data_IF_802226723778
#
_entry.id   IF_802226723778
#
_cell.length_a   1.000
_cell.length_b   1.000
_cell.length_c   1.000
_cell.angle_alpha   90.00
_cell.angle_beta   90.00
_cell.angle_gamma   90.00
#
_symmetry.space_group_name_H-M   'P 1'
#
loop_
_entity.id
_entity.type
_entity.pdbx_description
1 polymer ?
#
# COMPACT_ATOMS: atom_id res chain seq x y z
N UNK A 1 0.43 7.42 -35.04
CA UNK A 1 0.69 6.21 -36.08
C UNK A 1 -1.23 5.49 -36.03
N UNK A 2 -1.50 4.71 -37.19
CA UNK A 2 -2.76 4.03 -37.21
C UNK A 2 -2.42 2.93 -35.46
N UNK A 3 -3.50 2.81 -34.71
CA UNK A 3 -3.32 2.16 -33.68
C UNK A 3 -3.52 0.28 -33.98
N UNK A 4 -2.77 -0.40 -33.22
CA UNK A 4 -2.82 -1.60 -33.68
C UNK A 4 -4.25 -2.05 -33.31
N UNK A 5 -4.98 -2.33 -34.15
CA UNK A 5 -6.60 -2.74 -34.14
C UNK A 5 -6.78 -4.16 -33.34
N UNK A 6 -5.73 -5.04 -33.22
CA UNK A 6 -5.54 -6.58 -32.63
C UNK A 6 -3.87 -6.64 -32.14
N UNK A 7 -4.11 -7.40 -31.28
CA UNK A 7 -2.59 -7.74 -30.30
C UNK A 7 -2.99 -9.17 -30.22
N UNK A 8 -1.36 -9.42 -30.20
CA UNK A 8 -1.42 -11.11 -29.94
C UNK A 8 -1.57 -11.98 -28.32
N UNK A 9 -1.38 -12.71 -27.80
CA UNK A 9 -1.38 -13.39 -26.41
C UNK A 9 -0.32 -13.07 -25.65
N UNK A 10 1.16 -13.28 -26.38
CA UNK A 10 1.96 -12.38 -25.58
C UNK A 10 2.31 -11.02 -25.42
N UNK A 11 1.43 -10.15 -26.03
CA UNK A 11 1.20 -8.82 -26.08
C UNK A 11 0.46 -8.24 -24.87
N UNK A 12 -0.74 -9.49 -25.12
CA UNK A 12 -1.90 -9.37 -23.86
C UNK A 12 -1.37 -9.85 -22.40
N UNK A 13 -0.40 -11.00 -22.32
CA UNK A 13 0.21 -11.38 -21.01
C UNK A 13 1.03 -9.92 -20.71
N UNK A 14 2.27 -9.34 -21.44
CA UNK A 14 2.59 -8.37 -21.01
C UNK A 14 2.17 -7.13 -20.90
N UNK A 15 0.98 -7.09 -20.93
CA UNK A 15 0.12 -5.83 -21.05
C UNK A 15 -0.98 -5.77 -19.53
N UNK A 16 -0.94 -6.96 -19.16
CA UNK A 16 -2.14 -8.10 -18.07
C UNK A 16 -1.20 -8.81 -17.16
N UNK A 17 0.07 -8.99 -17.00
CA UNK A 17 0.68 -9.96 -16.50
C UNK A 17 0.33 -11.42 -16.19
N UNK A 18 -0.87 -11.84 -16.82
CA UNK A 18 -1.34 -12.83 -17.32
C UNK A 18 -0.50 -14.04 -17.72
N UNK A 19 -0.76 -15.08 -17.56
CA UNK A 19 0.52 -15.95 -17.96
C UNK A 19 -0.62 -16.53 -19.31
N UNK A 20 0.11 -16.94 -20.69
CA UNK A 20 -0.39 -16.51 -22.00
C UNK A 20 -1.26 -18.41 -21.89
N UNK A 21 -1.83 -19.27 -21.13
CA UNK A 21 -2.84 -20.43 -21.16
C UNK A 21 -3.68 -19.55 -20.40
N UNK A 22 -3.78 -18.58 -19.85
CA UNK A 22 -4.92 -18.08 -19.08
C UNK A 22 -6.04 -17.24 -20.50
N UNK A 23 -5.15 -16.00 -20.73
CA UNK A 23 -5.41 -15.31 -21.92
C UNK A 23 -5.54 -16.44 -22.69
N UNK A 24 -5.34 -17.81 -23.48
CA UNK A 24 -5.75 -18.79 -24.14
C UNK A 24 -7.17 -19.26 -23.69
N UNK A 25 -7.32 -19.68 -22.66
CA UNK A 25 -8.61 -19.99 -21.76
C UNK A 25 -9.42 -18.97 -22.08
N UNK A 26 -9.19 -17.87 -21.91
CA UNK A 26 -10.09 -16.95 -21.98
C UNK A 26 -10.38 -16.59 -23.90
N UNK A 27 -9.95 -16.69 -24.68
CA UNK A 27 -10.40 -16.94 -25.88
C UNK A 27 -11.23 -18.12 -26.29
N UNK A 28 -10.65 -19.48 -25.63
CA UNK A 28 -11.83 -20.65 -26.01
C UNK A 28 -13.16 -20.33 -25.03
N UNK A 29 -12.98 -19.97 -24.19
CA UNK A 29 -14.63 -19.53 -23.82
C UNK A 29 -15.19 -18.57 -24.09
N UNK A 30 -14.56 -17.78 -24.97
CA UNK A 30 -15.21 -16.26 -25.44
C UNK A 30 -15.44 -15.18 -24.51
N UNK A 31 -15.25 -15.17 -23.17
CA UNK A 31 -14.97 -14.56 -22.52
C UNK A 31 -14.25 -13.27 -22.92
N UNK A 32 -13.13 -13.35 -23.84
CA UNK A 32 -12.43 -11.81 -24.23
C UNK A 32 -12.52 -12.36 -25.89
N UNK A 33 -13.17 -11.48 -26.41
CA UNK A 33 -13.58 -11.88 -27.93
C UNK A 33 -12.38 -11.52 -28.36
N UNK A 34 -12.17 -13.14 -29.53
CA UNK A 34 -10.92 -12.76 -30.08
C UNK A 34 -11.00 -13.86 -31.31
N UNK A 35 -10.21 -13.81 -32.26
CA UNK A 35 -10.31 -14.91 -33.33
C UNK A 35 -9.00 -15.42 -33.77
N UNK A 36 -8.79 -16.45 -34.44
CA UNK A 36 -7.76 -17.17 -34.78
C UNK A 36 -7.13 -16.74 -36.34
N UNK A 37 -5.85 -16.51 -35.76
CA UNK A 37 -5.10 -16.26 -37.37
C UNK A 37 -4.98 -17.55 -38.26
N UNK A 38 -4.18 -17.08 -39.47
CA UNK A 38 -4.00 -18.25 -40.16
C UNK A 38 -3.07 -19.14 -39.49
N UNK A 39 -2.16 -18.82 -38.92
CA UNK A 39 -1.50 -20.29 -38.04
C UNK A 39 -2.04 -20.92 -36.54
N UNK A 40 -3.36 -20.55 -36.75
CA UNK A 40 -4.28 -20.71 -35.64
C UNK A 40 -4.11 -20.69 -34.23
N UNK A 41 -3.35 -19.13 -34.15
CA UNK A 41 -3.08 -17.99 -33.04
C UNK A 41 -3.97 -17.19 -32.94
N UNK A 42 -4.48 -16.63 -31.36
CA UNK A 42 -5.55 -16.08 -30.68
C UNK A 42 -4.64 -14.67 -30.77
N UNK A 43 -5.84 -13.56 -31.87
CA UNK A 43 -5.45 -12.56 -31.59
C UNK A 43 -6.99 -11.23 -31.06
N UNK A 44 -6.60 -10.96 -29.90
CA UNK A 44 -7.72 -10.13 -29.69
C UNK A 44 -7.86 -8.35 -29.98
N UNK A 45 -9.00 -7.97 -30.56
CA UNK A 45 -9.18 -6.75 -30.27
C UNK A 45 -8.79 -5.44 -29.12
N UNK A 46 -8.19 -4.51 -29.34
CA UNK A 46 -7.69 -3.46 -28.30
C UNK A 46 -8.54 -3.24 -27.54
N UNK A 47 -9.77 -2.89 -28.04
CA UNK A 47 -10.66 -1.95 -27.28
C UNK A 47 -11.24 -3.09 -26.33
N UNK A 48 -12.01 -4.41 -26.88
CA UNK A 48 -12.36 -5.35 -26.06
C UNK A 48 -11.31 -5.45 -24.95
N UNK A 49 -10.27 -5.67 -24.83
CA UNK A 49 -8.89 -5.89 -24.01
C UNK A 49 -8.98 -4.73 -22.99
N UNK A 50 -8.68 -3.50 -23.36
CA UNK A 50 -8.87 -2.19 -22.54
C UNK A 50 -10.16 -2.30 -21.52
N UNK A 51 -11.76 -2.80 -22.47
CA UNK A 51 -12.93 -2.55 -21.51
C UNK A 51 -12.91 -3.96 -20.88
N UNK A 52 -12.28 -4.89 -20.89
CA UNK A 52 -12.25 -6.45 -20.64
C UNK A 52 -11.25 -6.49 -18.86
N UNK A 53 -10.09 -6.03 -19.24
CA UNK A 53 -9.42 -5.48 -18.01
C UNK A 53 -9.16 -3.84 -17.22
N UNK A 54 -9.81 -3.01 -17.80
CA UNK A 54 -10.14 -2.05 -17.47
C UNK A 54 -8.32 -1.04 -17.43
N UNK A 55 -7.93 -1.45 -18.73
CA UNK A 55 -6.80 -0.70 -18.98
C UNK A 55 -6.35 0.25 -19.78
N UNK A 56 -6.25 0.93 -20.18
CA UNK A 56 -5.69 1.55 -21.40
C UNK A 56 -4.17 1.26 -22.55
N UNK A 57 -4.58 0.94 -23.63
CA UNK A 57 -3.23 0.39 -24.31
C UNK A 57 -2.72 1.80 -25.66
N UNK A 58 -2.70 2.65 -24.90
CA UNK A 58 -1.83 3.71 -25.55
C UNK A 58 -0.83 3.60 -26.65
N UNK A 59 -0.56 3.83 -27.71
CA UNK A 59 0.56 3.55 -28.55
C UNK A 59 1.34 2.68 -28.40
N UNK A 60 1.45 1.38 -28.61
CA UNK A 60 2.77 0.58 -29.23
C UNK A 60 3.33 1.08 -30.32
N UNK A 61 4.79 1.48 -30.11
CA UNK A 61 5.52 2.25 -31.34
C UNK A 61 5.85 1.12 -32.21
N UNK A 62 5.90 1.84 -33.86
CA UNK A 62 6.58 1.78 -34.38
C UNK A 62 7.52 3.46 -34.60
N UNK A 63 8.58 3.34 -34.92
CA UNK A 63 9.90 4.31 -34.75
C UNK A 63 9.69 5.88 -35.40
N UNK A 64 10.05 6.98 -34.57
CA UNK A 64 10.39 7.89 -35.10
C UNK A 64 9.48 8.43 -35.90
N UNK A 65 9.05 10.48 -35.54
CA UNK A 65 9.87 11.02 -35.27
C UNK A 65 9.13 12.73 -34.67
N UNK A 66 9.67 14.09 -34.84
CA UNK A 66 8.88 14.95 -33.70
C UNK A 66 8.76 16.55 -34.27
N UNK A 67 7.69 16.79 -34.09
CA UNK A 67 7.55 19.04 -34.23
C UNK A 67 6.50 19.88 -33.43
N UNK A 68 7.01 20.14 -32.76
CA UNK A 68 6.81 21.94 -32.35
C UNK A 68 5.54 22.82 -32.58
N UNK A 69 5.64 23.84 -31.67
CA UNK A 69 5.24 25.15 -31.60
C UNK A 69 3.83 25.12 -30.83
N UNK A 70 4.02 25.99 -29.65
CA UNK A 70 3.44 27.96 -29.32
C UNK A 70 1.76 28.34 -29.87
N UNK A 71 1.22 29.17 -29.28
CA UNK A 71 1.66 30.39 -27.85
C UNK A 71 0.15 31.34 -27.74
N UNK A 72 0.28 31.51 -26.38
CA UNK A 72 -0.23 33.29 -26.40
C UNK A 72 -1.99 33.54 -27.06
N UNK A 73 -2.86 33.93 -26.10
CA UNK A 73 -3.33 35.78 -25.82
C UNK A 73 -3.41 36.61 -24.96
N UNK A 74 -3.70 37.03 -24.41
CA UNK A 74 -4.06 38.46 -23.26
C UNK A 74 -5.13 39.67 -23.22
N UNK A 75 -4.91 40.51 -22.29
CA UNK A 75 -5.81 41.42 -22.67
C UNK A 75 -6.68 42.21 -21.21
N UNK A 76 -6.88 41.63 -20.43
CA UNK A 76 -7.41 42.59 -18.83
C UNK A 76 -6.77 43.06 -18.00
N UNK A 77 -5.86 43.69 -18.73
CA UNK A 77 -4.64 44.19 -17.77
C UNK A 77 -5.17 46.08 -17.10
N UNK A 78 -6.02 46.31 -16.62
CA UNK A 78 -6.05 47.85 -16.14
C UNK A 78 -6.84 47.91 -14.58
N UNK A 79 -6.94 47.20 -14.24
CA UNK A 79 -7.43 47.04 -12.71
C UNK A 79 -6.64 46.29 -11.60
N UNK A 80 -5.62 46.49 -11.99
CA UNK A 80 -4.17 44.79 -11.81
C UNK A 80 -3.14 45.53 -10.69
N UNK A 81 -2.95 47.07 -11.18
CA UNK A 81 -1.80 47.17 -10.46
C UNK A 81 -1.69 47.70 -8.94
N UNK A 82 -3.44 48.56 -9.10
CA UNK A 82 -3.68 49.06 -7.10
C UNK A 82 -3.60 47.73 -6.62
N UNK A 83 -3.78 46.44 -7.01
CA UNK A 83 -4.13 45.21 -5.64
C UNK A 83 -2.70 44.26 -5.75
N UNK A 84 -1.43 44.30 -6.67
CA UNK A 84 -0.52 43.91 -6.61
C UNK A 84 0.31 43.67 -5.84
N UNK A 85 -0.17 44.41 -4.47
CA UNK A 85 0.73 44.43 -3.31
C UNK A 85 0.13 44.08 -1.93
N UNK A 86 -1.26 43.74 -2.32
CA UNK A 86 -2.34 43.75 -1.20
C UNK A 86 -2.26 42.26 -0.86
N UNK A 87 -1.94 41.62 0.55
CA UNK A 87 -2.86 40.08 0.60
C UNK A 87 -4.27 39.60 0.21
N UNK A 88 -3.72 38.60 0.16
CA UNK A 88 -5.38 38.00 -0.80
C UNK A 88 -6.76 37.93 -0.34
N UNK A 89 -6.63 38.23 0.93
CA UNK A 89 -7.92 38.99 1.30
C UNK A 89 -7.95 39.76 1.66
N UNK A 90 -7.48 40.95 1.54
CA UNK A 90 -7.84 42.03 1.62
C UNK A 90 -8.17 42.32 0.18
N UNK A 91 -7.57 41.96 -0.81
CA UNK A 91 -7.46 42.22 -2.44
C UNK A 91 -9.30 42.38 -2.61
N UNK A 92 -9.23 40.56 -2.55
CA UNK A 92 -10.58 40.05 -3.06
C UNK A 92 -11.80 41.10 -2.11
N UNK A 93 -11.66 41.50 -0.89
CA UNK A 93 -12.42 42.34 -0.10
C UNK A 93 -12.18 43.90 -1.09
N UNK A 94 -11.31 44.08 -2.03
CA UNK A 94 -11.26 45.43 -2.48
C UNK A 94 -11.87 45.53 -3.72
N UNK A 95 -12.12 44.36 -4.19
CA UNK A 95 -12.33 43.94 -5.37
C UNK A 95 -13.99 43.86 -6.23
N UNK A 96 -14.88 43.26 -4.49
CA UNK A 96 -16.38 43.11 -4.23
C UNK A 96 -16.44 42.15 -5.05
N UNK A 97 -15.83 41.05 -5.52
CA UNK A 97 -15.93 40.07 -6.34
C UNK A 97 -16.22 38.71 -5.48
N UNK A 98 -17.06 38.01 -6.32
CA UNK A 98 -16.80 36.02 -5.64
C UNK A 98 -15.58 35.46 -5.54
N UNK A 99 -15.76 34.50 -5.01
CA UNK A 99 -14.04 34.12 -4.52
C UNK A 99 -13.57 32.95 -6.09
N UNK A 100 -14.80 32.72 -6.99
CA UNK A 100 -14.59 31.88 -7.99
C UNK A 100 -13.97 32.96 -9.38
N UNK A 101 -14.48 34.13 -9.23
CA UNK A 101 -14.49 35.66 -9.98
C UNK A 101 -13.01 35.49 -9.92
N UNK A 102 -12.56 36.16 -8.27
CA UNK A 102 -10.83 36.71 -7.81
C UNK A 102 -10.26 35.10 -8.29
N UNK A 103 -10.50 33.67 -8.39
CA UNK A 103 -9.58 32.87 -8.47
C UNK A 103 -9.34 33.02 -9.87
N UNK A 104 -10.12 33.04 -10.94
CA UNK A 104 -9.96 33.28 -12.31
C UNK A 104 -9.39 34.26 -12.51
N UNK A 105 -9.62 35.77 -12.02
CA UNK A 105 -8.91 36.13 -12.38
C UNK A 105 -7.11 36.54 -12.12
N UNK A 106 -7.01 35.52 -11.02
CA UNK A 106 -5.68 34.92 -11.09
C UNK A 106 -5.01 33.75 -11.90
N UNK A 107 -5.94 33.10 -12.04
CA UNK A 107 -5.56 32.02 -12.87
C UNK A 107 -5.05 32.10 -14.37
N UNK A 108 -5.88 33.37 -15.11
CA UNK A 108 -5.80 34.65 -16.04
C UNK A 108 -4.29 35.80 -15.85
N UNK A 109 -3.55 35.45 -14.88
CA UNK A 109 -2.95 35.85 -14.43
C UNK A 109 -2.98 37.84 -14.55
N UNK A 110 -4.42 37.81 -14.17
CA UNK A 110 -4.38 39.62 -14.30
C UNK A 110 -4.24 39.79 -13.37
N UNK A 111 -4.36 39.36 -11.79
CA UNK A 111 -4.06 39.83 -10.79
C UNK A 111 -2.68 39.07 -10.07
N UNK A 112 -1.80 40.00 -10.19
CA UNK A 112 -0.52 39.52 -9.47
C UNK A 112 -0.24 39.37 -7.78
N UNK A 113 -0.78 38.60 -7.10
CA UNK A 113 -0.77 38.06 -5.70
C UNK A 113 0.50 37.66 -5.79
N UNK A 114 1.17 37.67 -4.56
CA UNK A 114 2.70 37.03 -4.17
C UNK A 114 2.41 35.55 -4.49
N UNK A 115 3.56 35.10 -4.82
CA UNK A 115 2.97 33.39 -5.40
C UNK A 115 3.01 32.78 -4.15
N UNK A 116 3.48 32.90 -3.05
CA UNK A 116 3.84 32.45 -1.71
C UNK A 116 2.89 32.49 -1.47
N UNK A 117 1.80 33.40 -0.77
CA UNK A 117 0.72 33.56 0.18
C UNK A 117 -0.75 32.38 -0.90
N UNK A 118 -0.62 32.36 -1.78
CA UNK A 118 -2.03 31.60 -2.31
C UNK A 118 -1.21 29.98 -2.07
N UNK A 119 -0.13 29.79 -2.50
CA UNK A 119 0.69 27.99 -1.92
C UNK A 119 0.35 28.52 -0.60
N UNK A 120 0.30 29.02 0.26
CA UNK A 120 0.16 28.71 1.62
C UNK A 120 -1.53 28.64 1.92
N UNK A 121 -2.36 28.83 1.20
CA UNK A 121 -3.44 28.66 1.88
C UNK A 121 -4.05 27.41 0.90
N UNK A 122 -3.61 27.09 -0.37
CA UNK A 122 -3.62 25.71 -0.74
C UNK A 122 -3.00 24.46 -0.42
N UNK A 123 -2.86 24.45 0.72
CA UNK A 123 -2.17 23.35 1.79
C UNK A 123 -3.72 22.81 2.35
N UNK A 124 -4.07 21.89 1.18
CA UNK A 124 -5.23 21.02 0.97
C UNK A 124 -4.53 19.55 0.55
N UNK A 125 -4.04 18.65 0.28
CA UNK A 125 -3.49 17.18 -0.16
C UNK A 125 -2.72 18.21 -1.45
N UNK A 126 -1.71 17.10 -1.75
CA UNK A 126 -0.52 17.36 -2.89
C UNK A 126 0.61 18.09 -2.42
N UNK A 127 1.28 17.92 -1.49
CA UNK A 127 2.82 18.13 -1.02
C UNK A 127 3.61 16.58 -0.25
N UNK A 128 2.95 15.73 -1.69
CA UNK A 128 4.05 14.06 -1.54
C UNK A 128 5.16 14.83 -1.94
N UNK A 129 6.23 14.23 -1.30
CA UNK A 129 7.80 14.63 -1.31
C UNK A 129 8.22 13.53 -2.52
N UNK A 130 8.59 13.85 -3.88
CA UNK A 130 8.81 13.04 -4.72
C UNK A 130 10.36 12.57 -4.15
N UNK A 131 10.55 11.47 -3.88
CA UNK A 131 11.69 10.57 -3.08
C UNK A 131 12.04 9.78 -4.67
N UNK A 132 11.85 9.77 -5.58
CA UNK A 132 12.64 8.96 -6.80
C UNK A 132 14.16 9.44 -6.99
N UNK A 133 14.23 10.81 -6.78
CA UNK A 133 15.48 11.08 -6.99
C UNK A 133 16.79 11.04 -5.84
N UNK A 134 16.98 10.33 -5.01
CA UNK A 134 17.76 10.38 -4.17
C UNK A 134 18.47 9.37 -4.33
N UNK A 135 19.57 9.21 -5.07
CA UNK A 135 21.07 7.89 -5.69
C UNK A 135 21.46 8.20 -4.09
N UNK A 136 21.04 7.41 -3.58
CA UNK A 136 21.61 6.13 -2.67
C UNK A 136 22.42 4.66 -3.01
N UNK A 137 23.45 4.00 -2.84
CA UNK A 137 23.65 2.77 -3.11
C UNK A 137 22.90 2.03 -2.74
N UNK A 138 22.97 0.94 -3.23
CA UNK A 138 21.62 -0.15 -3.04
C UNK A 138 22.30 -1.02 -1.77
N UNK A 139 21.17 -1.29 -1.00
CA UNK A 139 20.70 -2.36 -1.09
C UNK A 139 19.10 -2.73 0.02
N UNK A 140 18.14 -3.08 -0.64
CA UNK A 140 16.83 -3.28 -0.29
C UNK A 140 16.67 -2.59 1.09
N UNK A 141 16.30 -1.14 1.06
CA UNK A 141 15.54 -0.19 2.03
C UNK A 141 14.64 0.80 1.14
N UNK A 142 13.05 0.41 1.77
CA UNK A 142 11.79 1.24 1.32
C UNK A 142 11.10 1.43 2.61
N UNK A 143 10.67 2.79 2.31
CA UNK A 143 10.03 3.96 3.34
C UNK A 143 8.29 2.91 2.64
N UNK A 144 7.63 2.84 3.96
CA UNK A 144 5.97 2.26 4.02
C UNK A 144 5.54 3.06 4.45
N UNK A 145 4.09 3.51 3.46
CA UNK A 145 2.94 4.86 4.02
C UNK A 145 2.16 4.24 3.87
N UNK A 146 1.15 4.08 5.02
CA UNK A 146 -0.52 3.96 5.31
C UNK A 146 -0.91 2.51 4.81
N UNK A 147 -1.97 2.66 3.65
CA UNK A 147 -2.49 1.25 3.04
C UNK A 147 -1.26 0.39 2.33
N UNK A 148 0.12 0.68 2.13
CA UNK A 148 1.00 -0.02 1.38
C UNK A 148 1.49 -0.85 2.29
N UNK A 149 1.41 -0.70 3.76
CA UNK A 149 1.44 -1.52 5.06
C UNK A 149 1.01 -3.01 4.74
N UNK A 150 -0.06 -3.28 4.03
CA UNK A 150 -1.07 -4.56 3.24
C UNK A 150 -0.11 -4.95 2.62
N UNK A 151 0.11 -4.60 1.46
CA UNK A 151 0.86 -5.20 0.46
C UNK A 151 2.58 -5.38 0.88
N UNK A 152 2.95 -4.52 1.41
CA UNK A 152 4.16 -4.47 1.88
C UNK A 152 4.76 -5.24 2.72
N UNK A 153 3.70 -5.28 3.63
CA UNK A 153 3.93 -6.28 5.18
C UNK A 153 3.38 -7.58 4.64
N UNK A 154 1.98 -7.29 4.97
CA UNK A 154 0.70 -8.42 5.16
C UNK A 154 1.70 -9.56 4.43
N UNK A 155 1.27 -9.13 3.01
CA UNK A 155 1.58 -10.33 1.71
C UNK A 155 3.20 -11.01 1.83
N UNK A 156 3.95 -10.20 2.09
CA UNK A 156 5.47 -10.89 2.70
C UNK A 156 5.01 -11.63 3.82
N UNK A 157 4.40 -11.50 4.74
CA UNK A 157 4.14 -12.84 5.90
C UNK A 157 3.35 -14.01 5.56
N UNK A 158 2.72 -13.85 4.54
CA UNK A 158 2.21 -14.87 3.90
C UNK A 158 2.98 -15.71 2.40
N UNK A 159 3.76 -14.73 2.51
CA UNK A 159 5.05 -15.08 1.02
C UNK A 159 6.21 -16.18 1.81
N UNK A 160 6.20 -15.90 3.13
CA UNK A 160 7.31 -16.71 4.05
C UNK A 160 7.51 -18.31 3.72
N UNK A 161 9.08 -18.67 4.04
CA UNK A 161 9.18 -20.15 4.05
C UNK A 161 10.40 -20.71 4.71
N UNK A 162 10.52 -20.18 5.69
CA UNK A 162 11.04 -20.63 6.88
C UNK A 162 11.27 -20.09 7.98
N UNK A 163 10.90 -18.95 8.14
CA UNK A 163 10.26 -17.72 9.62
C UNK A 163 9.82 -16.50 9.50
N UNK A 164 8.71 -16.37 10.68
CA UNK A 164 7.74 -15.05 10.70
C UNK A 164 8.14 -14.76 12.12
N UNK A 165 8.53 -13.55 12.56
CA UNK A 165 8.22 -13.04 13.80
C UNK A 165 7.93 -12.06 13.90
N UNK A 166 6.87 -11.47 15.10
CA UNK A 166 5.92 -10.90 14.58
C UNK A 166 6.31 -9.76 16.42
N UNK A 167 6.46 -8.68 16.12
CA UNK A 167 6.29 -8.01 17.46
C UNK A 167 5.61 -6.89 17.45
N UNK A 168 3.84 -6.23 17.81
CA UNK A 168 2.63 -5.61 17.60
C UNK A 168 2.70 -5.07 18.69
N UNK A 169 1.97 -4.44 19.90
CA UNK A 169 1.10 -3.40 20.07
C UNK A 169 -0.03 -4.75 20.60
N UNK A 170 -0.85 -3.54 19.75
CA UNK A 170 -2.16 -3.82 19.55
C UNK A 170 -1.84 -5.40 18.31
N UNK A 171 -2.82 -6.94 18.67
CA UNK A 171 -2.61 -7.20 17.61
C UNK A 171 -4.52 -7.33 17.61
N UNK A 172 -5.16 -7.20 16.39
CA UNK A 172 -6.87 -7.59 16.09
C UNK A 172 -7.42 -8.47 14.84
N UNK A 173 -8.01 -8.79 15.33
CA UNK A 173 -8.85 -9.88 14.25
C UNK A 173 -8.82 -8.98 13.02
N UNK A 174 -8.51 -9.83 11.66
CA UNK A 174 -8.96 -9.05 10.24
C UNK A 174 -8.96 -10.27 9.06
N UNK A 175 -9.41 -10.09 8.27
CA UNK A 175 -9.26 -11.12 6.95
C UNK A 175 -8.56 -10.63 5.96
N UNK A 176 -7.62 -11.65 4.86
CA UNK A 176 -6.93 -11.11 3.40
C UNK A 176 -8.01 -11.57 3.08
N UNK A 177 -7.77 -10.44 1.63
CA UNK A 177 -8.58 -10.15 0.83
C UNK A 177 -8.73 -11.85 -0.49
N UNK A 178 -9.51 -12.94 -0.13
CA UNK A 178 -9.01 -13.71 -1.33
C UNK A 178 -8.38 -13.22 -2.60
N UNK A 179 -7.25 -14.39 -3.28
CA UNK A 179 -6.65 -14.35 -3.70
C UNK A 179 -7.37 -13.43 -5.82
N UNK A 180 -7.12 -12.68 -6.27
CA UNK A 180 -7.53 -12.09 -7.71
C UNK A 180 -8.50 -11.14 -7.00
N UNK A 181 -9.20 -11.37 -5.68
CA UNK A 181 -10.38 -9.98 -5.79
C UNK A 181 -10.22 -8.74 -5.84
N UNK A 182 -10.70 -7.55 -6.24
CA UNK A 182 -10.71 -6.43 -6.12
C UNK A 182 -11.59 -5.50 -5.29
N UNK A 183 -11.61 -4.84 -4.72
CA UNK A 183 -12.24 -3.76 -4.13
C UNK A 183 -11.84 -4.09 -2.64
N UNK A 184 -12.64 -2.75 -1.57
CA UNK A 184 -12.28 -3.56 -0.24
C UNK A 184 -13.28 -4.71 0.62
N UNK A 185 -13.93 -5.56 -0.10
CA UNK A 185 -14.76 -6.50 0.45
C UNK A 185 -13.91 -7.70 0.90
N UNK A 186 -13.94 -7.77 2.50
CA UNK A 186 -12.97 -8.50 2.99
C UNK A 186 -13.59 -9.74 3.98
N UNK A 187 -14.95 -9.62 3.72
CA UNK A 187 -15.95 -10.81 4.38
C UNK A 187 -15.57 -11.74 4.09
N UNK A 188 -15.79 -12.60 2.64
CA UNK A 188 -15.18 -13.60 2.04
C UNK A 188 -14.21 -13.86 1.97
N UNK A 189 -13.22 -12.92 3.11
CA UNK A 189 -11.73 -13.24 2.78
C UNK A 189 -11.36 -14.24 3.86
N UNK A 190 -10.12 -14.16 3.87
CA UNK A 190 -9.88 -15.54 4.87
C UNK A 190 -9.10 -14.95 6.29
N UNK A 191 -9.32 -15.45 7.76
CA UNK A 191 -8.90 -14.53 8.65
C UNK A 191 -7.46 -14.70 8.32
N UNK A 192 -6.62 -13.78 9.13
CA UNK A 192 -5.14 -13.59 9.05
C UNK A 192 -4.50 -14.72 9.87
N UNK A 193 -4.96 -15.08 11.16
CA UNK A 193 -4.56 -16.13 12.00
C UNK A 193 -4.46 -17.76 11.34
N UNK A 194 -5.17 -18.08 10.50
CA UNK A 194 -4.96 -18.82 9.49
C UNK A 194 -4.31 -18.65 8.74
N UNK A 195 -3.86 -17.45 8.14
CA UNK A 195 -2.71 -17.66 7.33
C UNK A 195 -1.51 -18.03 7.93
N UNK A 196 -1.29 -16.75 9.19
CA UNK A 196 -0.21 -18.05 9.87
C UNK A 196 0.02 -19.29 10.59
N UNK A 197 -1.19 -20.02 10.75
CA UNK A 197 -1.36 -21.10 10.85
C UNK A 197 -0.95 -22.22 9.97
N UNK A 198 -1.63 -21.66 8.65
CA UNK A 198 -1.04 -22.68 7.57
C UNK A 198 0.56 -22.57 7.20
N UNK A 199 1.16 -21.82 7.57
CA UNK A 199 2.92 -21.12 7.78
C UNK A 199 2.88 -22.26 8.53
N UNK A 200 2.64 -22.40 10.00
CA UNK A 200 2.91 -23.09 11.04
C UNK A 200 3.01 -25.10 10.36
N UNK A 201 1.74 -25.03 9.94
CA UNK A 201 2.02 -26.38 9.11
C UNK A 201 2.64 -26.39 8.48
N UNK A 202 3.08 -25.77 7.27
CA UNK A 202 3.98 -25.99 6.42
C UNK A 202 5.11 -25.92 6.89
N UNK A 203 5.95 -26.22 7.93
CA UNK A 203 6.72 -26.27 8.75
C UNK A 203 7.64 -24.45 8.44
N UNK A 204 6.91 -23.66 8.40
CA UNK A 204 7.73 -22.36 8.92
C UNK A 204 7.30 -21.80 10.19
N UNK A 205 8.44 -21.70 10.94
CA UNK A 205 8.46 -21.21 11.95
C UNK A 205 7.76 -19.50 12.45
N UNK A 206 6.86 -19.94 13.19
CA UNK A 206 5.64 -18.70 13.59
C UNK A 206 5.55 -18.00 15.11
N UNK A 207 6.49 -17.56 15.61
CA UNK A 207 6.52 -16.70 16.23
C UNK A 207 5.67 -15.31 17.01
N UNK A 208 4.90 -14.72 18.08
CA UNK A 208 4.08 -13.55 17.86
C UNK A 208 4.28 -13.16 19.60
N UNK A 209 4.90 -11.91 19.62
CA UNK A 209 5.38 -11.23 20.82
C UNK A 209 3.62 -10.13 20.73
N UNK A 210 2.90 -10.40 21.40
CA UNK A 210 1.81 -9.13 21.59
C UNK A 210 1.43 -8.46 22.95
N UNK A 211 1.07 -7.67 23.27
CA UNK A 211 -0.02 -7.56 24.51
C UNK A 211 -1.33 -8.31 23.94
N UNK A 212 -2.04 -8.35 25.16
CA UNK A 212 -3.08 -9.42 25.51
C UNK A 212 -4.06 -8.63 24.63
N UNK A 213 -4.58 -9.73 23.66
CA UNK A 213 -5.37 -9.62 22.50
C UNK A 213 -6.46 -9.15 22.76
N UNK A 214 -7.81 -8.37 22.07
CA UNK A 214 -9.24 -8.00 22.03
C UNK A 214 -9.70 -9.64 22.23
N UNK A 215 -11.12 -9.56 23.12
CA UNK A 215 -11.64 -10.94 23.63
C UNK A 215 -12.15 -11.61 22.17
N UNK A 216 -11.92 -11.28 21.36
CA UNK A 216 -12.78 -11.06 20.10
C UNK A 216 -11.91 -12.13 18.91
N UNK A 217 -10.71 -12.04 19.15
CA UNK A 217 -9.24 -12.39 18.41
C UNK A 217 -8.86 -13.56 19.62
N UNK A 218 -9.05 -13.34 20.88
CA UNK A 218 -8.97 -14.47 21.68
C UNK A 218 -9.72 -15.83 21.53
N UNK A 219 -11.12 -15.54 21.22
CA UNK A 219 -12.22 -16.23 20.88
C UNK A 219 -11.87 -16.97 19.66
N UNK A 220 -11.56 -15.99 18.10
CA UNK A 220 -11.18 -17.13 17.24
C UNK A 220 -9.62 -17.53 16.94
N UNK A 221 -9.03 -17.35 18.21
CA UNK A 221 -7.55 -18.00 18.27
C UNK A 221 -8.11 -19.35 18.91
N UNK A 222 -9.03 -19.12 19.80
CA UNK A 222 -9.34 -20.87 20.65
C UNK A 222 -9.85 -21.79 20.15
N UNK A 223 -10.91 -21.18 18.92
CA UNK A 223 -11.89 -22.17 18.13
C UNK A 223 -10.71 -22.82 17.33
N UNK A 224 -9.53 -22.26 16.30
CA UNK A 224 -8.42 -23.02 15.85
C UNK A 224 -7.16 -23.84 16.06
N UNK A 225 -6.93 -23.14 17.35
CA UNK A 225 -5.93 -23.65 18.00
C UNK A 225 -6.10 -24.66 18.57
N UNK A 226 -7.86 -25.35 19.44
CA UNK A 226 -8.06 -26.29 19.69
C UNK A 226 -7.92 -27.39 18.78
N UNK A 227 -8.06 -27.36 17.03
CA UNK A 227 -8.29 -28.14 16.32
C UNK A 227 -6.44 -28.43 15.71
N UNK A 228 -5.57 -27.95 16.07
CA UNK A 228 -4.41 -27.69 15.55
C UNK A 228 -2.92 -28.05 16.87
N UNK A 229 -1.86 -28.54 16.22
CA UNK A 229 -0.92 -29.27 17.34
C UNK A 229 -0.25 -27.59 17.59
N UNK A 230 -0.86 -27.58 18.96
CA UNK A 230 -0.12 -26.03 19.78
C UNK A 230 1.34 -26.13 19.61
N UNK A 231 2.39 -26.88 19.32
CA UNK A 231 3.87 -26.75 19.12
C UNK A 231 4.16 -25.79 17.80
N UNK A 232 3.50 -25.93 16.50
CA UNK A 232 3.65 -25.13 15.71
C UNK A 232 3.72 -23.63 15.64
N UNK A 233 2.99 -23.07 16.60
CA UNK A 233 2.40 -21.54 16.77
C UNK A 233 2.47 -21.28 17.72
N UNK A 234 3.91 -20.08 18.03
CA UNK A 234 4.59 -19.86 19.45
C UNK A 234 3.87 -18.72 19.29
N UNK A 235 3.71 -18.13 21.34
CA UNK A 235 3.12 -16.62 21.29
C UNK A 235 3.61 -15.96 22.75
N UNK A 236 3.74 -15.03 22.82
CA UNK A 236 3.56 -14.62 24.20
C UNK A 236 2.91 -13.11 24.25
N UNK A 237 2.72 -13.21 25.52
CA UNK A 237 1.97 -11.57 25.82
C UNK A 237 3.24 -10.74 26.67
N UNK A 238 3.04 -9.91 26.42
CA UNK A 238 4.11 -8.99 27.04
C UNK A 238 3.18 -7.47 27.48
N UNK A 239 2.57 -7.02 28.27
CA UNK A 239 2.48 -5.65 28.30
C UNK A 239 3.03 -4.18 27.94
N UNK A 240 4.33 -4.73 27.98
CA UNK A 240 5.49 -3.41 27.67
C UNK A 240 5.89 -3.64 26.44
N UNK A 241 5.57 -4.81 25.30
CA UNK A 241 5.59 -4.60 24.11
C UNK A 241 5.40 -3.37 23.13
N UNK A 242 5.59 -2.56 23.30
CA UNK A 242 5.05 -1.00 21.94
C UNK A 242 6.05 -1.58 21.23
N UNK A 243 6.49 -2.21 20.37
CA UNK A 243 7.47 -2.65 19.30
C UNK A 243 6.17 -2.77 17.75
N UNK A 244 6.64 -2.15 16.89
CA UNK A 244 5.76 -2.50 15.31
C UNK A 244 6.86 -3.30 14.78
N UNK A 245 6.88 -4.46 14.68
CA UNK A 245 7.58 -5.15 13.89
C UNK A 245 7.53 -6.68 13.19
N UNK A 246 7.98 -7.00 12.08
CA UNK A 246 7.87 -7.89 11.37
C UNK A 246 9.23 -8.51 10.48
N UNK A 247 9.33 -9.34 11.55
CA UNK A 247 11.01 -10.06 10.67
C UNK A 247 10.38 -11.58 9.59
N UNK A 248 10.86 -11.40 8.49
CA UNK A 248 10.54 -12.82 7.80
C UNK A 248 11.84 -13.11 7.19
N UNK A 249 11.63 -14.62 7.23
CA UNK A 249 12.79 -15.64 6.87
C UNK A 249 14.08 -15.35 7.32
N UNK A 250 14.01 -14.46 8.25
CA UNK A 250 15.71 -14.06 9.11
C UNK A 250 16.12 -12.91 7.97
N UNK A 251 15.95 -12.20 7.12
CA UNK A 251 16.52 -11.82 5.88
C UNK A 251 15.56 -10.46 5.83
N UNK A 252 14.54 -10.31 6.11
CA UNK A 252 14.17 -8.86 5.79
C UNK A 252 12.95 -8.97 7.21
N UNK A 253 13.47 -7.21 7.50
CA UNK A 253 12.60 -6.90 8.99
C UNK A 253 11.81 -5.14 8.70
N UNK A 254 10.62 -5.74 8.83
CA UNK A 254 9.70 -4.23 8.74
C UNK A 254 9.69 -3.58 10.44
N UNK A 255 9.76 -2.52 10.36
CA UNK A 255 9.89 -1.58 11.56
C UNK A 255 8.99 -0.22 11.36
N UNK A 256 8.44 0.25 12.24
CA UNK A 256 7.27 1.47 12.26
C UNK A 256 6.43 1.79 13.42
N UNK A 257 5.34 2.50 12.51
CA UNK A 257 4.13 2.77 13.71
C UNK A 257 3.30 1.97 12.74
N UNK A 258 2.84 0.79 12.33
CA UNK A 258 1.93 0.35 11.95
C UNK A 258 1.47 -1.17 13.03
N UNK A 259 0.74 -0.67 14.22
CA UNK A 259 0.35 -2.44 14.68
C UNK A 259 -0.82 -3.18 13.92
N UNK A 260 -0.40 -4.84 13.90
CA UNK A 260 -1.02 -5.71 12.88
C UNK A 260 -2.55 -5.51 13.46
N UNK A 261 -3.44 -4.68 12.66
CA UNK A 261 -4.86 -4.20 12.88
C UNK A 261 -5.48 -3.69 11.44
N UNK A 262 -6.82 -4.03 11.61
CA UNK A 262 -7.12 -3.27 10.37
C UNK A 262 -6.82 -2.02 9.66
N UNK A 263 -6.62 -0.93 10.95
CA UNK A 263 -6.88 0.29 10.92
C UNK A 263 -4.84 0.47 10.29
N UNK A 264 -4.18 -0.39 11.20
CA UNK A 264 -2.73 -0.22 10.86
C UNK A 264 -1.97 -0.76 9.78
N UNK A 265 -2.83 -1.37 8.90
CA UNK A 265 -2.34 -2.18 7.68
C UNK A 265 -3.21 -1.36 6.27
N UNK A 266 -4.14 -0.75 6.50
CA UNK A 266 -5.03 0.22 5.72
C UNK A 266 -5.91 -0.52 5.48
N UNK A 267 -6.62 -1.51 6.27
CA UNK A 267 -7.52 -2.48 5.76
C UNK A 267 -9.18 -1.28 6.08
N UNK A 268 -9.92 -1.50 5.33
CA UNK A 268 -11.26 -0.68 5.71
C UNK A 268 -11.31 0.62 4.82
N UNK A 269 -12.59 0.97 5.00
CA UNK A 269 -12.75 2.89 5.12
C UNK A 269 -11.45 3.53 5.52
N UNK A 270 -10.17 4.26 4.34
CA UNK A 270 -9.69 5.16 4.97
C UNK A 270 -10.46 6.29 6.40
N UNK A 271 -9.54 5.88 7.44
CA UNK A 271 -10.29 6.37 8.43
C UNK A 271 -9.45 7.64 8.90
N UNK A 272 -10.23 8.75 8.78
CA UNK A 272 -9.62 10.25 8.75
C UNK A 272 -8.59 10.29 9.84
N UNK A 273 -7.56 10.21 9.60
CA UNK A 273 -6.57 11.00 11.01
C UNK A 273 -5.35 8.98 11.39
N UNK A 274 -5.73 8.24 10.72
CA UNK A 274 -4.27 7.13 10.90
C UNK A 274 -4.01 7.04 10.02
N UNK A 275 -2.49 8.16 10.58
CA UNK A 275 -1.11 8.02 9.58
C UNK A 275 -0.32 6.60 9.78
N UNK A 276 0.13 6.26 8.87
CA UNK A 276 0.98 5.14 9.56
C UNK A 276 2.78 5.21 8.84
N UNK A 277 3.45 4.89 9.04
CA UNK A 277 4.97 4.96 8.80
C UNK A 277 6.04 3.97 9.12
N UNK A 278 6.56 2.98 7.88
CA UNK A 278 7.37 2.40 8.66
C UNK A 278 8.69 2.24 7.18
N UNK A 279 9.88 1.35 7.84
CA UNK A 279 10.92 0.76 6.89
C UNK A 279 10.75 -0.69 6.56
N UNK A 280 10.70 -0.61 5.60
CA UNK A 280 10.97 -2.21 5.05
C UNK A 280 12.29 -2.27 4.60
N UNK A 281 12.95 -3.18 5.18
CA UNK A 281 14.59 -3.58 4.94
C UNK A 281 15.35 -4.58 5.20
N UNK A 282 16.02 -5.22 4.04
CA UNK A 282 17.07 -5.95 3.95
C UNK A 282 18.31 -6.14 4.24
N UNK A 283 18.69 -5.10 5.24
CA UNK A 283 19.88 -4.69 5.42
C UNK A 283 20.00 -5.81 6.62
N UNK A 284 21.29 -7.00 7.03
CA UNK A 284 21.69 -7.55 7.17
C UNK A 284 21.72 -7.18 9.29
N UNK A 285 22.37 -6.07 9.17
CA UNK A 285 22.62 -5.43 10.49
C UNK A 285 21.33 -4.94 11.20
N UNK A 286 20.53 -4.53 10.70
CA UNK A 286 19.16 -4.10 10.87
C UNK A 286 18.36 -5.44 10.98
N UNK A 287 18.19 -6.30 10.32
CA UNK A 287 17.46 -7.32 10.32
C UNK A 287 17.89 -8.46 11.75
N UNK A 288 19.79 -8.40 12.33
CA UNK A 288 19.89 -9.50 12.90
C UNK A 288 19.73 -8.15 14.28
N UNK A 289 20.05 -7.26 14.36
CA UNK A 289 19.28 -5.94 15.68
C UNK A 289 18.12 -6.48 16.46
N UNK A 290 17.27 -5.94 15.05
CA UNK A 290 16.03 -6.34 15.30
C UNK A 290 15.66 -7.81 15.99
N UNK A 291 16.54 -8.64 15.14
CA UNK A 291 16.05 -9.98 15.66
C UNK A 291 16.96 -10.86 17.09
N UNK A 292 17.30 -9.83 17.40
CA UNK A 292 18.05 -9.70 18.44
C UNK A 292 17.28 -9.13 19.75
N UNK A 293 16.63 -7.85 19.69
CA UNK A 293 15.72 -7.44 20.45
C UNK A 293 14.17 -8.44 20.62
N UNK A 294 13.99 -9.19 19.81
CA UNK A 294 12.87 -10.12 19.33
C UNK A 294 13.15 -11.26 20.49
N UNK A 295 13.98 -11.85 20.56
CA UNK A 295 14.37 -13.00 21.38
C UNK A 295 15.03 -12.71 22.90
N UNK A 296 15.48 -11.23 22.71
CA UNK A 296 15.53 -10.29 24.33
C UNK A 296 14.21 -10.00 25.01
N UNK A 297 12.88 -9.80 24.20
CA UNK A 297 12.25 -10.32 24.89
C UNK A 297 11.17 -11.74 25.27
N UNK A 298 11.50 -12.33 24.03
CA UNK A 298 11.25 -14.13 24.01
C UNK A 298 11.74 -14.81 25.11
N UNK A 299 13.12 -14.54 25.39
CA UNK A 299 13.40 -15.26 26.15
C UNK A 299 13.62 -14.53 27.99
N UNK A 300 12.75 -13.58 27.96
CA UNK A 300 12.17 -12.63 29.16
C UNK A 300 13.43 -12.06 29.87
N UNK A 301 14.54 -11.55 29.48
CA UNK A 301 15.70 -11.21 29.86
C UNK A 301 15.30 -9.74 31.12
N UNK A 302 14.10 -9.24 31.15
CA UNK A 302 14.25 -7.84 31.87
C UNK A 302 12.49 -8.24 32.37
N UNK A 303 12.02 -9.50 32.42
CA UNK A 303 10.64 -9.77 32.75
C UNK A 303 10.76 -9.48 34.85
N UNK A 304 11.81 -10.11 35.41
CA UNK A 304 12.13 -9.94 37.05
C UNK A 304 11.52 -8.25 36.87
N UNK A 305 12.32 -7.95 36.65
CA UNK A 305 12.61 -5.82 36.73
C UNK A 305 11.34 -5.36 36.32
N UNK A 306 10.38 -5.97 35.48
CA UNK A 306 9.31 -5.12 34.73
C UNK A 306 7.81 -4.59 35.54
N UNK A 307 7.93 -6.00 36.61
CA UNK A 307 6.80 -5.66 37.75
C UNK A 307 5.12 -5.50 36.88
N UNK A 308 5.03 -6.13 35.87
CA UNK A 308 3.79 -6.48 34.95
C UNK A 308 3.87 -8.14 34.63
N UNK A 309 3.86 -8.75 35.01
CA UNK A 309 3.98 -10.31 35.10
C UNK A 309 3.20 -11.14 35.15
N UNK A 310 1.87 -10.71 36.46
CA UNK A 310 0.64 -10.92 36.28
C UNK A 310 -0.04 -10.49 35.12
N UNK A 311 0.25 -9.53 34.17
CA UNK A 311 -0.71 -8.82 33.21
C UNK A 311 -0.28 -9.93 31.74
N UNK A 312 1.24 -10.56 31.88
CA UNK A 312 1.46 -11.02 30.78
C UNK A 312 1.56 -12.55 30.63
N UNK A 313 0.69 -13.10 31.77
CA UNK A 313 0.27 -14.57 32.07
C UNK A 313 -0.67 -15.28 31.13
N UNK A 314 -0.36 -16.23 29.87
CA UNK A 314 -0.78 -16.55 28.82
C UNK A 314 -2.72 -17.41 29.54
N UNK A 315 -2.74 -17.38 31.14
CA UNK A 315 -4.00 -18.37 31.56
C UNK A 315 -5.24 -17.94 30.87
N UNK A 316 -5.11 -17.20 30.57
CA UNK A 316 -6.83 -16.19 30.06
C UNK A 316 -6.95 -16.24 28.39
N UNK A 317 -5.81 -17.16 27.99
CA UNK A 317 -6.49 -18.12 26.26
C UNK A 317 -6.85 -19.47 26.85
#
# INVERSE_FOLDING_TARGET
MPIKKYINTAEVAMLTGLQQDDIRNLAKTNVLPSHRNRRGHYRFNVDAVEKYFGIVIDNIEQEAEPSALKANPSKESQNVDKVKYLSGHIARKYLKCSKAEFESLIEQGIIKAHRDEYNRWKVSKESVIDYSKSSLPSNDTRLIINENHYQEVIERICEAKSSVKIMTANFKRFRLKPTGSQGENYNDGTPFIKYLMAKAIQGVSVQVICSMPSSSFRDEWKEFYQQMNPELFEYMFCERNHAKVVIVDDQMAYVGSANITPAGIGQGVFTPGNFEVGILTKNPKIVSSVTTLFYTIWNKAHCDKCHRADMCNAKNL
#
